data_IF_574841955659
#
_entry.id   IF_574841955659
#
_cell.length_a   1.000
_cell.length_b   1.000
_cell.length_c   1.000
_cell.angle_alpha   90.00
_cell.angle_beta   90.00
_cell.angle_gamma   90.00
#
_symmetry.space_group_name_H-M   'P 1'
#
loop_
_entity.id
_entity.type
_entity.pdbx_description
1 polymer ?
#
# COMPACT_ATOMS: atom_id res chain seq x y z
N UNK A 1 -43.95 8.14 28.40
CA UNK A 1 -43.57 9.31 27.53
C UNK A 1 -42.31 10.31 28.32
N UNK A 2 -42.38 11.00 28.89
CA UNK A 2 -41.53 11.73 29.64
C UNK A 2 -40.03 10.59 30.03
N UNK A 3 -40.12 9.58 30.48
CA UNK A 3 -39.29 8.82 31.05
C UNK A 3 -38.90 8.01 29.66
N UNK A 4 -39.40 7.52 28.94
CA UNK A 4 -38.88 6.84 27.36
C UNK A 4 -38.09 8.15 26.43
N UNK A 5 -38.68 9.50 26.66
CA UNK A 5 -38.14 9.94 25.71
C UNK A 5 -36.73 10.66 26.94
N UNK A 6 -36.56 10.73 27.62
CA UNK A 6 -35.38 10.99 28.62
C UNK A 6 -34.12 9.73 28.46
N UNK A 7 -34.42 8.44 28.32
CA UNK A 7 -34.08 7.68 27.94
C UNK A 7 -33.27 7.16 26.64
N UNK A 8 -34.55 8.07 25.68
CA UNK A 8 -34.01 7.74 24.45
C UNK A 8 -32.18 8.94 24.67
N UNK A 9 -32.97 10.42 24.80
CA UNK A 9 -31.57 10.96 25.01
C UNK A 9 -30.37 11.01 25.72
N UNK A 10 -30.47 10.29 26.59
CA UNK A 10 -29.61 9.35 27.26
C UNK A 10 -28.15 8.56 26.48
N UNK A 11 -29.29 7.27 25.71
CA UNK A 11 -28.71 6.26 24.74
C UNK A 11 -28.10 7.04 23.32
N UNK A 12 -28.57 8.40 23.15
CA UNK A 12 -28.18 9.25 21.76
C UNK A 12 -26.42 9.79 22.17
N UNK A 13 -27.15 10.17 23.50
CA UNK A 13 -25.30 10.91 24.20
C UNK A 13 -24.35 9.59 24.13
N UNK A 14 -24.81 8.43 24.90
CA UNK A 14 -23.80 7.67 24.87
C UNK A 14 -23.51 6.88 23.56
N UNK A 15 -24.09 6.63 22.41
CA UNK A 15 -24.20 6.16 20.96
C UNK A 15 -22.85 7.67 20.37
N UNK A 16 -23.42 8.93 20.72
CA UNK A 16 -22.28 10.08 20.17
C UNK A 16 -21.36 9.97 20.84
N UNK A 17 -20.87 9.28 22.04
CA UNK A 17 -19.62 9.44 22.70
C UNK A 17 -18.77 8.01 22.83
N UNK A 18 -19.38 6.84 22.08
CA UNK A 18 -18.67 5.95 21.58
C UNK A 18 -18.36 5.99 20.38
N UNK A 19 -19.17 6.46 19.69
CA UNK A 19 -18.50 7.14 18.38
C UNK A 19 -17.33 7.51 17.60
N UNK A 20 -17.54 9.30 18.60
CA UNK A 20 -16.28 9.76 18.84
C UNK A 20 -14.91 8.90 19.34
N UNK A 21 -14.99 8.33 20.31
CA UNK A 21 -13.72 7.66 20.82
C UNK A 21 -13.61 6.05 19.77
N UNK A 22 -14.59 5.54 18.71
CA UNK A 22 -14.04 4.80 18.16
C UNK A 22 -13.36 5.65 16.95
N UNK A 23 -13.66 6.77 16.44
CA UNK A 23 -13.11 7.34 15.72
C UNK A 23 -12.10 7.84 15.50
N UNK A 24 -11.56 8.24 17.27
CA UNK A 24 -10.31 8.57 17.74
C UNK A 24 -9.52 7.42 17.45
N UNK A 25 -9.60 6.34 18.12
CA UNK A 25 -8.84 4.79 18.33
C UNK A 25 -8.69 4.38 16.73
N UNK A 26 -9.86 4.40 15.74
CA UNK A 26 -9.76 4.36 14.35
C UNK A 26 -8.31 5.25 13.90
N UNK A 27 -8.31 6.43 13.65
CA UNK A 27 -7.34 7.63 13.27
C UNK A 27 -5.97 6.75 13.78
N UNK A 28 -5.88 6.95 15.44
CA UNK A 28 -4.93 6.40 15.91
C UNK A 28 -3.70 5.42 15.70
N UNK A 29 -4.63 4.24 15.43
CA UNK A 29 -4.38 3.14 14.86
C UNK A 29 -3.86 2.75 13.48
N UNK A 30 -4.60 3.57 12.60
CA UNK A 30 -4.16 3.86 11.11
C UNK A 30 -2.69 4.58 10.34
N UNK A 31 -2.87 5.97 11.77
CA UNK A 31 -1.45 6.61 11.66
C UNK A 31 -0.41 5.68 11.99
N UNK A 32 -0.71 4.71 12.85
CA UNK A 32 0.13 3.96 13.54
C UNK A 32 1.00 3.08 12.46
N UNK A 33 -0.02 2.38 11.82
CA UNK A 33 -0.31 1.34 10.65
C UNK A 33 0.34 1.92 9.63
N UNK A 34 0.48 3.18 9.15
CA UNK A 34 0.88 4.17 8.15
C UNK A 34 2.31 4.32 8.45
N UNK A 35 3.02 4.37 9.68
CA UNK A 35 3.83 4.49 9.82
C UNK A 35 4.95 3.38 9.98
N UNK A 36 4.51 2.12 10.35
CA UNK A 36 5.00 0.90 10.13
C UNK A 36 4.81 0.15 8.75
N UNK A 37 4.12 0.64 7.67
CA UNK A 37 4.31 0.47 6.69
C UNK A 37 5.70 1.19 5.84
N UNK A 38 5.38 2.41 6.63
CA UNK A 38 6.78 3.07 5.66
C UNK A 38 7.89 2.70 6.18
N UNK A 39 8.12 2.38 7.46
CA UNK A 39 9.15 1.87 7.58
C UNK A 39 9.90 0.41 6.85
N UNK A 40 9.33 -0.44 6.76
CA UNK A 40 9.04 -1.81 6.51
C UNK A 40 8.95 -1.97 4.66
N UNK A 41 8.98 -0.75 4.07
CA UNK A 41 9.02 -0.73 2.77
C UNK A 41 10.53 -0.27 2.35
N UNK A 42 10.91 0.83 3.55
CA UNK A 42 12.15 1.12 3.57
C UNK A 42 13.16 -0.01 3.89
N UNK A 43 12.97 -0.41 4.86
CA UNK A 43 14.08 -1.70 5.66
C UNK A 43 13.90 -2.67 4.82
N UNK A 44 12.72 -3.33 4.33
CA UNK A 44 13.04 -4.48 3.66
C UNK A 44 13.76 -5.02 2.42
N UNK A 45 14.19 -3.71 1.68
CA UNK A 45 15.15 -4.16 1.01
C UNK A 45 16.76 -4.39 1.78
N UNK A 46 16.47 -3.64 2.09
CA UNK A 46 18.45 -4.21 3.33
C UNK A 46 18.06 -5.79 3.84
N UNK A 47 17.16 -6.12 4.69
CA UNK A 47 17.01 -6.72 4.99
C UNK A 47 17.62 -8.42 4.23
N UNK A 48 16.80 -8.06 3.38
CA UNK A 48 16.28 -8.94 1.91
C UNK A 48 17.17 -9.18 0.99
N UNK A 49 18.50 -8.32 1.06
CA UNK A 49 19.48 -8.33 0.17
C UNK A 49 19.72 -9.20 -0.08
N UNK A 50 20.58 -9.49 -1.63
CA UNK A 50 20.86 -10.44 -2.75
C UNK A 50 21.24 -11.97 -2.23
N UNK A 51 21.81 -12.28 -0.93
CA UNK A 51 21.94 -13.32 -0.44
C UNK A 51 20.96 -14.29 0.22
N UNK A 52 19.73 -13.93 0.39
CA UNK A 52 17.99 -14.44 0.61
C UNK A 52 17.59 -15.54 -0.27
N UNK A 53 17.74 -16.65 0.28
CA UNK A 53 16.42 -17.48 -0.70
C UNK A 53 14.86 -17.04 -1.09
N UNK A 54 14.63 -16.01 -0.36
CA UNK A 54 13.40 -15.67 -0.55
C UNK A 54 13.57 -14.19 -1.10
N UNK A 55 12.98 -13.73 -1.90
CA UNK A 55 12.63 -12.55 -3.01
C UNK A 55 11.67 -11.59 -2.80
N UNK A 56 12.10 -10.24 -2.16
CA UNK A 56 11.06 -9.64 -2.32
C UNK A 56 10.66 -8.79 -3.62
N UNK A 57 9.07 -8.84 -3.46
CA UNK A 57 8.74 -8.28 -5.12
C UNK A 57 7.31 -7.43 -4.50
N UNK A 58 7.60 -5.84 -4.65
CA UNK A 58 6.75 -4.95 -4.64
C UNK A 58 5.30 -5.10 -5.37
N UNK A 59 4.24 -4.99 -4.56
CA UNK A 59 3.12 -5.24 -5.61
C UNK A 59 2.85 -4.09 -6.99
N UNK A 60 2.74 -4.25 -8.35
CA UNK A 60 3.30 -3.82 -9.38
C UNK A 60 4.15 -3.24 -9.99
N UNK A 61 5.27 -4.25 -9.32
CA UNK A 61 6.76 -4.31 -9.77
C UNK A 61 6.97 -5.51 -10.99
N UNK A 62 6.86 -4.68 -12.04
CA UNK A 62 7.64 -4.64 -13.48
C UNK A 62 8.79 -5.45 -13.39
N UNK A 63 9.01 -6.63 -13.83
CA UNK A 63 10.44 -7.00 -14.22
C UNK A 63 11.10 -6.30 -15.68
N UNK A 64 11.83 -5.31 -15.19
CA UNK A 64 12.36 -4.92 -16.91
C UNK A 64 12.97 -5.60 -17.62
N UNK A 65 13.79 -6.51 -17.21
CA UNK A 65 14.29 -7.75 -17.79
C UNK A 65 13.38 -8.25 -18.87
N UNK A 66 12.50 -9.07 -18.67
CA UNK A 66 11.63 -9.28 -19.18
C UNK A 66 10.69 -8.49 -20.81
N UNK A 67 10.91 -7.07 -20.52
CA UNK A 67 10.88 -6.05 -21.42
C UNK A 67 11.79 -6.42 -22.38
N UNK A 68 13.16 -5.91 -22.15
CA UNK A 68 14.53 -6.17 -22.64
C UNK A 68 14.67 -7.39 -23.83
N UNK A 69 14.73 -8.39 -22.90
CA UNK A 69 15.49 -9.65 -24.02
C UNK A 69 13.96 -9.95 -24.50
N UNK A 70 13.19 -9.35 -24.58
CA UNK A 70 11.56 -9.33 -26.13
C UNK A 70 12.08 -8.38 -26.87
N UNK A 71 12.09 -7.20 -26.55
CA UNK A 71 12.68 -5.46 -27.34
C UNK A 71 13.49 -6.33 -28.21
N UNK A 72 14.72 -6.73 -27.56
CA UNK A 72 16.08 -7.26 -28.06
C UNK A 72 16.22 -8.31 -29.04
N UNK A 73 14.83 -9.61 -29.38
CA UNK A 73 14.31 -9.93 -30.49
C UNK A 73 13.53 -9.51 -31.35
N UNK A 74 12.90 -8.38 -30.78
CA UNK A 74 12.18 -7.95 -32.00
C UNK A 74 12.73 -6.74 -32.92
N UNK A 75 13.35 -5.63 -32.12
CA UNK A 75 13.58 -4.68 -32.71
C UNK A 75 15.38 -4.38 -32.84
N UNK A 76 15.84 -3.52 -33.90
CA UNK A 76 17.57 -3.28 -33.62
C UNK A 76 18.08 -2.97 -32.66
N UNK A 77 18.97 -3.05 -32.38
CA UNK A 77 19.96 -2.91 -31.29
C UNK A 77 20.22 -1.54 -30.23
N UNK A 78 19.93 -0.41 -31.47
CA UNK A 78 19.61 0.71 -31.33
C UNK A 78 18.38 1.04 -30.89
N UNK A 79 17.17 0.77 -31.41
CA UNK A 79 15.90 0.92 -30.45
C UNK A 79 15.29 -0.17 -29.78
N UNK A 80 15.94 -1.08 -29.52
CA UNK A 80 15.35 -2.27 -28.46
C UNK A 80 15.50 -1.81 -27.06
N UNK A 81 16.49 -0.91 -26.73
CA UNK A 81 16.82 -0.33 -25.47
C UNK A 81 15.29 0.70 -25.31
N UNK A 82 15.00 1.61 -26.32
CA UNK A 82 14.19 2.61 -26.08
C UNK A 82 12.78 2.12 -25.94
N UNK A 83 12.47 0.96 -26.75
CA UNK A 83 11.43 0.50 -27.21
C UNK A 83 10.59 -0.61 -25.97
N UNK A 84 12.09 -0.99 -24.96
CA UNK A 84 11.86 -1.60 -23.46
C UNK A 84 11.00 -0.72 -22.34
N UNK A 85 11.82 -0.04 -22.58
CA UNK A 85 11.74 1.12 -21.28
C UNK A 85 10.36 1.29 -21.62
N UNK A 86 10.00 2.16 -22.86
CA UNK A 86 8.88 2.58 -23.13
C UNK A 86 7.90 1.98 -23.04
N UNK A 87 7.42 0.37 -22.96
CA UNK A 87 6.22 -0.81 -23.18
C UNK A 87 6.47 -0.74 -21.57
N UNK A 88 7.60 -0.90 -20.64
CA UNK A 88 8.03 -0.73 -19.69
C UNK A 88 7.09 0.11 -18.14
N UNK A 89 7.33 1.44 -18.92
CA UNK A 89 6.77 2.44 -18.33
C UNK A 89 4.95 2.53 -18.93
N UNK A 90 5.06 2.12 -20.01
CA UNK A 90 3.30 1.96 -20.23
C UNK A 90 2.63 0.93 -19.45
N UNK A 91 2.96 0.16 -18.59
CA UNK A 91 2.13 -0.66 -17.98
C UNK A 91 1.63 -0.55 -16.38
#
# INVERSE_FOLDING_TARGET
>A
MNNELQEKIDDLQDLGSTNKTLIYKERQSNDELHEARKVLIQGLPELFGNRTNIGLKRMGELDPKTFHDTCKSRFPPDEAEIQATTLCSSW
#
